data_IF_341752699274
#
_entry.id   IF_341752699274
#
_cell.length_a   1.000
_cell.length_b   1.000
_cell.length_c   1.000
_cell.angle_alpha   90.00
_cell.angle_beta   90.00
_cell.angle_gamma   90.00
#
_symmetry.space_group_name_H-M   'P 1'
#
loop_
_entity.id
_entity.type
_entity.pdbx_description
1 polymer ?
#
# COMPACT_ATOMS: atom_id res chain seq x y z
N UNK A 1 -18.96 3.41 4.39
CA UNK A 1 -18.61 2.75 5.51
C UNK A 1 -17.01 3.32 5.20
N UNK A 2 -15.97 4.43 6.10
CA UNK A 2 -15.09 4.71 5.92
C UNK A 2 -13.78 3.33 5.78
N UNK A 3 -13.14 2.64 5.13
CA UNK A 3 -13.31 1.32 5.29
C UNK A 3 -11.88 1.10 5.99
N UNK A 4 -11.48 0.15 6.58
CA UNK A 4 -10.50 -0.08 7.32
C UNK A 4 -8.73 0.20 7.06
N UNK A 5 -8.77 0.07 5.95
CA UNK A 5 -7.50 0.20 5.26
C UNK A 5 -7.23 2.09 5.15
N UNK A 6 -8.12 2.64 5.15
CA UNK A 6 -8.29 4.21 5.30
C UNK A 6 -7.72 4.88 6.76
N UNK A 7 -8.56 4.20 7.98
CA UNK A 7 -8.36 3.86 9.18
C UNK A 7 -6.84 3.57 9.55
N UNK A 8 -6.24 2.50 9.54
CA UNK A 8 -5.05 1.73 9.59
C UNK A 8 -4.10 2.51 9.22
N UNK A 9 -4.46 3.18 7.51
CA UNK A 9 -3.45 4.17 6.63
C UNK A 9 -3.23 5.67 7.29
N UNK A 10 -3.88 5.87 8.20
CA UNK A 10 -3.99 7.12 8.73
C UNK A 10 -3.36 7.00 10.05
N UNK A 11 -3.78 5.79 10.82
CA UNK A 11 -2.62 6.13 11.62
C UNK A 11 -1.23 5.52 11.73
N UNK A 12 -1.21 4.99 10.83
CA UNK A 12 0.12 4.74 9.90
C UNK A 12 1.38 6.06 9.73
N UNK A 13 0.47 6.92 9.00
CA UNK A 13 1.23 8.41 8.45
C UNK A 13 0.88 9.08 9.85
N UNK A 14 -0.27 8.98 10.83
CA UNK A 14 -0.28 9.63 12.11
C UNK A 14 1.29 9.48 13.21
N UNK A 15 2.16 8.13 12.51
CA UNK A 15 3.02 7.69 13.60
C UNK A 15 2.33 7.40 15.02
N UNK A 16 0.83 6.98 15.04
CA UNK A 16 0.22 6.26 16.27
C UNK A 16 0.31 4.87 15.92
N UNK A 17 0.79 3.81 15.22
CA UNK A 17 1.37 3.12 15.32
C UNK A 17 2.37 2.99 15.90
N UNK A 18 2.65 1.92 17.36
CA UNK A 18 3.63 1.59 18.22
C UNK A 18 4.64 0.83 17.89
N UNK A 19 4.77 0.95 16.35
CA UNK A 19 5.60 0.35 15.51
C UNK A 19 6.46 1.02 14.88
N UNK A 20 7.92 1.46 15.28
CA UNK A 20 8.70 2.51 14.74
C UNK A 20 8.45 3.13 13.56
N UNK A 21 8.64 4.18 13.18
CA UNK A 21 9.34 5.15 12.87
C UNK A 21 9.05 5.03 11.03
N UNK A 22 8.35 6.23 10.56
CA UNK A 22 8.03 5.74 8.74
C UNK A 22 8.54 5.16 7.96
N UNK A 23 9.96 5.42 8.39
CA UNK A 23 11.47 5.15 7.51
C UNK A 23 11.33 3.73 7.96
N UNK A 24 10.88 2.85 8.35
CA UNK A 24 11.17 1.37 9.10
C UNK A 24 9.73 0.49 7.99
N UNK A 25 9.12 1.15 6.98
CA UNK A 25 8.44 0.59 6.45
C UNK A 25 8.87 -0.04 5.30
N UNK A 26 9.90 1.02 4.17
CA UNK A 26 10.63 0.33 3.09
C UNK A 26 12.11 -0.60 3.69
N UNK A 27 13.05 0.67 5.05
CA UNK A 27 13.94 0.11 5.24
C UNK A 27 14.08 -1.68 5.09
N UNK A 28 13.04 -2.49 5.83
CA UNK A 28 13.13 -3.81 5.62
C UNK A 28 13.57 -4.61 4.17
N UNK A 29 14.12 -5.04 3.79
CA UNK A 29 14.29 -5.80 2.11
C UNK A 29 12.30 -6.49 2.15
N UNK A 30 12.17 -7.07 3.34
CA UNK A 30 11.01 -8.02 3.27
C UNK A 30 10.05 -7.11 2.21
N UNK A 31 9.84 -5.44 3.27
CA UNK A 31 8.68 -4.86 3.02
C UNK A 31 8.29 -3.76 1.70
N UNK A 32 9.65 -3.95 1.19
CA UNK A 32 10.53 -2.96 0.38
C UNK A 32 10.38 -4.32 -1.34
N UNK A 33 10.54 -5.17 -1.09
CA UNK A 33 10.33 -6.27 -1.99
C UNK A 33 8.83 -6.85 -1.97
N UNK A 34 8.15 -6.33 -1.09
CA UNK A 34 6.77 -6.63 -1.34
C UNK A 34 5.77 -5.59 -2.07
N UNK A 35 6.51 -4.01 -1.84
CA UNK A 35 6.32 -2.77 -2.17
C UNK A 35 6.45 -3.03 -3.93
N UNK A 36 7.67 -3.10 -4.33
CA UNK A 36 7.72 -2.95 -5.71
C UNK A 36 7.24 -4.24 -6.69
N UNK A 37 7.21 -5.32 -5.72
CA UNK A 37 6.25 -6.72 -6.11
C UNK A 37 4.49 -5.82 -6.78
N UNK A 38 4.17 -5.17 -5.58
CA UNK A 38 2.81 -5.05 -5.56
C UNK A 38 2.17 -3.85 -6.90
N UNK A 39 3.33 -2.47 -6.43
CA UNK A 39 3.28 -1.37 -6.95
C UNK A 39 3.50 -1.70 -8.57
N UNK A 40 4.52 -2.40 -9.16
CA UNK A 40 4.46 -2.96 -10.39
C UNK A 40 5.36 -1.63 -11.11
N UNK A 41 4.60 -1.37 -12.40
CA UNK A 41 5.12 -0.28 -13.10
C UNK A 41 4.10 0.62 -12.94
N UNK A 42 3.45 0.84 -12.08
CA UNK A 42 2.67 2.07 -12.08
C UNK A 42 2.84 3.86 -11.41
N UNK A 43 4.31 3.35 -11.27
CA UNK A 43 4.79 4.51 -11.19
C UNK A 43 5.88 5.26 -12.29
N UNK A 44 5.93 3.93 -13.26
CA UNK A 44 6.84 4.75 -14.37
C UNK A 44 8.14 4.74 -14.08
N UNK A 45 9.02 4.10 -13.14
CA UNK A 45 10.14 4.53 -12.80
C UNK A 45 10.48 3.36 -11.06
N UNK A 46 11.32 3.29 -11.42
CA UNK A 46 11.62 2.38 -10.12
C UNK A 46 11.44 3.27 -8.36
N UNK A 47 10.47 2.81 -8.07
CA UNK A 47 9.95 3.15 -6.58
C UNK A 47 11.90 3.42 -5.89
N UNK A 48 11.92 4.46 -4.93
CA UNK A 48 13.20 4.66 -3.93
C UNK A 48 12.78 4.06 -2.96
N UNK A 49 13.73 3.15 -2.05
CA UNK A 49 13.81 2.85 -1.14
C UNK A 49 13.30 3.60 0.46
N UNK A 50 13.61 4.88 -0.10
CA UNK A 50 13.17 5.75 0.61
C UNK A 50 11.74 6.22 1.11
N UNK A 51 11.26 6.45 2.41
CA UNK A 51 9.89 6.00 2.55
C UNK A 51 9.37 7.95 2.14
N UNK A 52 10.41 8.54 2.78
CA UNK A 52 9.73 10.26 2.77
C UNK A 52 10.24 10.54 0.92
N UNK A 53 11.07 10.03 0.11
CA UNK A 53 11.00 10.02 -1.00
C UNK A 53 9.51 9.57 -2.03
N UNK A 54 9.61 8.33 -1.71
CA UNK A 54 8.18 7.68 -2.49
C UNK A 54 6.96 8.65 -1.74
N UNK A 55 7.04 8.97 -0.86
CA UNK A 55 5.56 9.59 -0.09
C UNK A 55 5.79 10.91 -0.46
N UNK A 56 6.93 11.67 -0.79
CA UNK A 56 7.06 13.12 -1.34
C UNK A 56 6.22 12.68 -3.10
N UNK A 57 7.07 11.92 -3.51
CA UNK A 57 5.96 11.53 -4.84
C UNK A 57 5.19 11.11 -5.08
N UNK A 58 4.21 10.28 -4.38
CA UNK A 58 2.89 10.18 -3.87
C UNK A 58 1.81 11.27 -3.85
N UNK A 59 2.86 12.28 -3.59
CA UNK A 59 2.15 13.78 -2.96
C UNK A 59 2.14 14.47 -4.07
N UNK A 60 3.03 14.57 -3.93
CA UNK A 60 3.71 15.77 -4.98
C UNK A 60 3.60 15.53 -6.76
N UNK A 61 3.76 14.65 -6.86
CA UNK A 61 3.97 13.73 -8.64
C UNK A 61 2.38 14.19 -9.27
N UNK A 62 3.22 14.50 -10.44
CA UNK A 62 1.74 14.74 -11.68
C UNK A 62 1.28 13.56 -12.51
N UNK A 63 0.15 13.10 -11.54
CA UNK A 63 -0.45 11.66 -11.73
C UNK A 63 -1.21 11.96 -12.62
N UNK A 64 -1.91 11.24 -13.26
CA UNK A 64 -3.32 11.07 -14.09
C UNK A 64 -4.28 10.47 -13.15
N UNK A 65 -5.73 10.98 -13.05
CA UNK A 65 -6.49 10.50 -11.98
C UNK A 65 -7.08 9.67 -11.78
N UNK A 66 -6.55 8.34 -12.67
CA UNK A 66 -6.99 7.20 -12.50
C UNK A 66 -5.95 6.81 -11.70
N UNK A 67 -4.46 6.61 -12.20
CA UNK A 67 -3.01 6.60 -11.76
C UNK A 67 -3.22 7.01 -10.08
N UNK A 68 -3.29 8.04 -9.71
CA UNK A 68 -3.68 9.21 -8.47
C UNK A 68 -4.55 7.78 -7.31
N UNK A 69 -5.30 7.69 -7.87
CA UNK A 69 -6.77 6.80 -7.12
C UNK A 69 -5.97 5.20 -7.09
N UNK A 70 -5.16 4.99 -8.10
CA UNK A 70 -5.08 3.50 -8.10
C UNK A 70 -3.64 3.01 -6.72
N UNK A 71 -2.59 3.94 -7.18
CA UNK A 71 -1.36 4.17 -6.19
C UNK A 71 -1.66 5.00 -5.02
N UNK A 72 -2.72 5.25 -4.79
CA UNK A 72 -3.25 6.05 -3.13
C UNK A 72 -4.09 4.38 -2.50
N UNK A 73 -4.71 3.25 -3.40
CA UNK A 73 -5.24 2.21 -2.78
C UNK A 73 -4.24 1.26 -2.61
N UNK A 74 -3.27 1.05 -3.74
CA UNK A 74 -2.25 -0.14 -3.66
C UNK A 74 -1.60 0.53 -2.16
N UNK A 75 -1.19 2.11 -2.26
CA UNK A 75 -0.71 2.07 -0.72
C UNK A 75 -1.31 1.76 0.40
N UNK A 76 -2.44 2.01 0.10
CA UNK A 76 -3.42 2.09 1.58
C UNK A 76 -3.48 0.30 1.91
N UNK A 77 -3.95 -0.57 1.02
CA UNK A 77 -3.97 -1.76 0.69
C UNK A 77 -2.36 -2.70 1.73
N UNK A 78 -1.25 -2.15 0.92
CA UNK A 78 0.06 -2.72 1.02
C UNK A 78 0.12 -2.07 2.88
N UNK A 79 0.10 -1.11 3.19
CA UNK A 79 -0.05 -0.65 4.45
C UNK A 79 -0.70 -1.25 5.30
N UNK A 80 -1.75 -1.26 5.35
CA UNK A 80 -2.51 -2.53 6.37
C UNK A 80 -2.05 -4.10 6.24
N UNK A 81 -1.87 -4.53 4.54
CA UNK A 81 -1.39 -6.12 5.07
C UNK A 81 0.05 -6.06 5.82
N UNK A 82 1.09 -4.74 5.61
CA UNK A 82 2.28 -4.95 6.78
C UNK A 82 2.04 -4.90 8.06
N UNK A 83 1.03 -4.18 8.29
CA UNK A 83 0.70 -3.84 9.91
C UNK A 83 0.28 -5.07 10.31
N UNK A 84 -0.69 -5.68 9.51
CA UNK A 84 -1.66 -7.11 9.22
C UNK A 84 -0.45 -8.25 9.73
N UNK A 85 0.40 -8.74 8.62
CA UNK A 85 2.10 -9.67 8.90
C UNK A 85 2.86 -9.05 10.56
N UNK A 86 2.69 -8.48 10.40
CA UNK A 86 3.30 -7.64 11.57
C UNK A 86 3.13 -7.78 13.03
N UNK A 87 1.35 -7.74 12.88
CA UNK A 87 0.52 -7.90 14.45
C UNK A 87 0.26 -9.80 14.59
N UNK A 88 0.40 -10.32 13.25
CA UNK A 88 0.04 -11.37 13.36
C UNK A 88 1.51 -12.45 13.56
N UNK A 89 2.81 -11.79 13.06
CA UNK A 89 3.83 -12.14 13.58
C UNK A 89 4.09 -11.88 15.15
N UNK A 90 3.64 -10.97 15.90
CA UNK A 90 3.77 -10.56 17.09
C UNK A 90 2.69 -11.71 17.81
N UNK A 91 1.90 -12.31 17.60
CA UNK A 91 0.50 -12.81 18.63
C UNK A 91 0.72 -14.16 18.05
N UNK A 92 0.70 -14.33 17.04
CA UNK A 92 0.31 -16.05 16.67
C UNK A 92 1.82 -16.78 16.08
N UNK A 93 2.94 -15.85 15.53
CA UNK A 93 4.72 -16.44 15.58
C UNK A 93 4.34 -17.04 14.28
N UNK A 94 3.01 -16.37 13.02
CA UNK A 94 3.35 -16.97 11.94
C UNK A 94 3.95 -15.89 10.84
N UNK A 95 4.92 -16.17 9.72
CA UNK A 95 5.48 -15.38 8.79
C UNK A 95 5.05 -16.07 7.65
N UNK A 96 4.53 -14.92 7.39
CA UNK A 96 4.14 -15.22 5.93
C UNK A 96 5.26 -15.03 4.42
N UNK A 97 5.39 -15.91 3.56
CA UNK A 97 6.13 -15.55 2.85
C UNK A 97 5.61 -14.30 1.92
N UNK A 98 6.68 -13.53 1.18
CA UNK A 98 6.27 -12.26 0.27
C UNK A 98 5.35 -12.43 -0.92
N UNK A 99 5.68 -13.56 -1.65
CA UNK A 99 4.75 -14.12 -2.99
C UNK A 99 3.30 -14.17 -2.12
N UNK A 100 3.05 -14.50 -1.25
CA UNK A 100 2.03 -15.08 -0.72
C UNK A 100 1.06 -13.99 -0.24
N UNK A 101 1.49 -12.73 -0.06
CA UNK A 101 1.22 -11.61 0.86
C UNK A 101 0.48 -10.21 -0.85
N UNK A 102 1.97 -10.50 -1.09
CA UNK A 102 1.51 -9.76 -2.62
C UNK A 102 0.62 -10.03 -3.49
N UNK A 103 0.04 -11.54 -3.87
CA UNK A 103 -0.90 -12.23 -4.29
C UNK A 103 -2.34 -11.56 -3.36
N UNK A 104 -2.26 -11.53 -2.31
CA UNK A 104 -3.40 -11.29 -1.20
C UNK A 104 -3.35 -9.60 -1.32
N UNK A 105 -2.43 -9.31 -1.60
CA UNK A 105 -2.57 -7.48 -1.98
C UNK A 105 -3.31 -6.83 -3.50
N UNK A 106 -2.58 -7.89 -4.66
CA UNK A 106 -3.23 -8.00 -5.78
C UNK A 106 -5.23 -7.88 -6.03
N UNK A 107 -5.41 -9.47 -5.35
CA UNK A 107 -6.21 -9.66 -5.43
C UNK A 107 -7.61 -8.56 -4.49
N UNK A 108 -7.14 -8.04 -3.27
CA UNK A 108 -7.52 -7.08 -2.71
C UNK A 108 -7.74 -5.80 -3.77
N UNK A 109 -6.53 -5.22 -4.54
CA UNK A 109 -6.91 -4.22 -5.49
C UNK A 109 -7.53 -4.21 -6.26
N UNK A 110 -7.37 -5.50 -6.91
CA UNK A 110 -8.64 -5.83 -8.00
C UNK A 110 -9.84 -6.13 -7.85
N UNK A 111 -10.48 -6.49 -6.61
CA UNK A 111 -11.37 -6.87 -6.16
C UNK A 111 -12.07 -5.68 -5.96
N UNK A 112 -11.31 -4.40 -5.48
CA UNK A 112 -11.83 -3.16 -5.02
C UNK A 112 -11.92 -2.44 -6.42
N UNK A 113 -11.17 -2.32 -7.57
CA UNK A 113 -11.26 -1.32 -8.67
C UNK A 113 -13.04 -2.42 -9.05
N UNK A 114 -13.24 -3.62 -9.12
CA UNK A 114 -14.47 -3.95 -9.52
C UNK A 114 -15.52 -3.91 -8.89
N UNK A 115 -15.39 -4.32 -7.36
CA UNK A 115 -16.45 -3.68 -6.80
C UNK A 115 -16.76 -2.13 -6.67
N UNK A 116 -15.95 -1.08 -6.95
CA UNK A 116 -15.81 0.28 -6.72
C UNK A 116 -16.10 0.55 -7.96
N UNK A 117 -16.59 -0.17 -9.37
CA UNK A 117 -16.66 0.31 -10.70
C UNK A 117 -16.21 1.82 -10.98
N UNK A 118 -14.80 1.52 -10.93
CA UNK A 118 -13.96 2.34 -11.32
C UNK A 118 -13.61 2.55 -12.78
N UNK A 119 -13.51 1.54 -13.57
CA UNK A 119 -13.55 1.54 -14.78
C UNK A 119 -15.33 1.68 -15.31
N UNK A 120 -16.34 2.37 -14.89
CA UNK A 120 -17.85 2.18 -15.01
C UNK A 120 -18.20 3.36 -14.52
N UNK A 121 -17.34 4.53 -13.88
CA UNK A 121 -17.57 5.66 -13.28
C UNK A 121 -17.59 6.76 -14.66
N UNK A 122 -18.52 7.48 -15.40
CA UNK A 122 -18.41 8.85 -16.49
C UNK A 122 -17.94 9.99 -15.90
N UNK A 123 -17.80 9.98 -14.36
CA UNK A 123 -17.34 11.17 -13.69
C UNK A 123 -15.92 11.05 -13.59
N UNK A 124 -15.14 10.37 -14.03
CA UNK A 124 -13.31 10.11 -13.80
C UNK A 124 -12.98 10.02 -15.11
N UNK A 125 -13.59 10.05 -16.40
CA UNK A 125 -13.35 10.26 -17.55
C UNK A 125 -13.41 11.86 -17.73
#
# INVERSE_FOLDING_TARGET
>A
GVPRFAFITWLAIRNRLSTGHHHLFFACPYTFTLWIKVVGNLFGQEPDPDWDTTMALLLTGSFDRLTFILLRLVLQVTIYYIWRERNDRKHNNSARPVNHVSKLIDKTVRNRITSTGYALKPRLQ
#
